data_IF_132935908233
#
_entry.id   IF_132935908233
#
_cell.length_a   1.000
_cell.length_b   1.000
_cell.length_c   1.000
_cell.angle_alpha   90.00
_cell.angle_beta   90.00
_cell.angle_gamma   90.00
#
_symmetry.space_group_name_H-M   'P 1'
#
loop_
_entity.id
_entity.type
_entity.pdbx_description
1 polymer ?
#
# COMPACT_ATOMS: atom_id res chain seq x y z
N UNK A 1 6.24 -22.69 -18.83
CA UNK A 1 6.32 -21.60 -17.95
C UNK A 1 4.52 -20.74 -18.22
N UNK A 2 3.56 -20.90 -17.44
CA UNK A 2 2.50 -20.24 -17.49
C UNK A 2 2.15 -19.26 -16.55
N UNK A 3 2.80 -17.83 -16.78
CA UNK A 3 2.32 -16.89 -15.94
C UNK A 3 1.14 -16.54 -15.33
N UNK A 4 0.19 -17.47 -14.73
CA UNK A 4 -0.94 -16.87 -14.32
C UNK A 4 -1.02 -15.76 -13.54
N UNK A 5 -1.67 -14.19 -14.87
CA UNK A 5 -2.26 -13.18 -14.36
C UNK A 5 -2.66 -13.59 -13.30
N UNK A 6 -2.78 -12.88 -11.73
CA UNK A 6 -3.68 -12.90 -10.52
C UNK A 6 -4.51 -11.80 -11.11
N UNK A 7 -5.54 -11.86 -11.85
CA UNK A 7 -6.50 -11.07 -12.30
C UNK A 7 -7.03 -10.62 -10.13
N UNK A 8 -6.77 -9.35 -10.13
CA UNK A 8 -7.66 -8.65 -9.25
C UNK A 8 -9.31 -8.91 -9.13
N UNK A 9 -9.57 -9.87 -9.10
CA UNK A 9 -10.95 -10.30 -9.03
C UNK A 9 -11.73 -9.83 -7.98
N UNK A 10 -12.37 -8.16 -8.06
CA UNK A 10 -13.54 -6.98 -7.75
C UNK A 10 -14.23 -9.16 -7.22
N UNK A 11 -14.40 -9.61 -6.52
CA UNK A 11 -15.38 -10.90 -6.05
C UNK A 11 -16.81 -9.90 -5.70
N UNK A 12 -17.70 -9.76 -6.37
CA UNK A 12 -18.99 -9.94 -6.18
C UNK A 12 -19.26 -10.42 -5.76
N UNK A 13 -19.77 -9.98 -4.68
CA UNK A 13 -21.02 -10.79 -3.43
C UNK A 13 -22.07 -11.33 -3.65
N UNK A 14 -21.49 -12.89 -3.59
CA UNK A 14 -23.41 -13.27 -3.92
C UNK A 14 -24.51 -12.94 -3.44
N UNK A 15 -25.35 -13.14 -4.45
CA UNK A 15 -26.54 -12.06 -3.99
C UNK A 15 -27.96 -13.38 -4.21
N UNK A 16 -29.01 -13.13 -3.28
CA UNK A 16 -30.55 -13.35 -3.57
C UNK A 16 -30.15 -14.82 -4.43
N UNK A 17 -30.99 -15.16 -5.22
CA UNK A 17 -30.89 -16.59 -6.00
C UNK A 17 -29.43 -17.27 -6.20
N UNK A 18 -28.41 -16.72 -6.53
CA UNK A 18 -26.65 -16.80 -6.53
C UNK A 18 -26.20 -18.10 -5.79
N UNK A 19 -26.58 -17.34 -3.81
CA UNK A 19 -26.15 -18.01 -2.75
C UNK A 19 -27.05 -19.63 -3.32
N UNK A 20 -26.61 -20.56 -3.50
CA UNK A 20 -26.70 -22.09 -3.45
C UNK A 20 -26.43 -22.52 -2.67
N UNK A 21 -25.75 -22.22 -1.04
CA UNK A 21 -25.60 -22.84 0.09
C UNK A 21 -27.33 -23.59 0.83
N UNK A 22 -27.32 -24.54 1.30
CA UNK A 22 -28.20 -25.28 1.99
C UNK A 22 -28.88 -24.35 3.04
N UNK A 23 -27.70 -24.02 3.86
CA UNK A 23 -28.38 -23.58 5.35
C UNK A 23 -27.29 -22.24 5.40
N UNK A 24 -28.09 -21.23 5.71
CA UNK A 24 -26.97 -20.00 5.64
C UNK A 24 -27.42 -19.23 7.69
N UNK A 25 -26.48 -18.44 8.36
CA UNK A 25 -26.61 -17.86 9.74
C UNK A 25 -26.78 -16.85 8.84
N UNK A 26 -27.73 -15.90 9.51
CA UNK A 26 -28.79 -14.97 9.03
C UNK A 26 -28.10 -13.36 9.71
N UNK A 27 -28.10 -12.61 9.49
CA UNK A 27 -28.12 -10.92 10.36
C UNK A 27 -29.28 -10.52 9.52
N UNK A 28 -30.34 -9.79 10.32
CA UNK A 28 -30.89 -8.91 10.04
C UNK A 28 -30.29 -7.41 9.54
N UNK A 29 -31.44 -6.80 8.85
CA UNK A 29 -31.18 -5.05 8.75
C UNK A 29 -30.89 -4.36 9.77
N UNK A 30 -31.31 -4.75 10.71
CA UNK A 30 -31.20 -4.14 12.17
C UNK A 30 -29.66 -4.51 12.93
N UNK A 31 -29.40 -5.57 12.15
CA UNK A 31 -27.79 -6.02 12.96
C UNK A 31 -28.06 -7.30 13.87
N UNK A 32 -28.84 -7.67 13.90
CA UNK A 32 -29.54 -8.57 14.95
C UNK A 32 -28.75 -10.28 14.77
N UNK A 33 -28.38 -10.97 15.27
CA UNK A 33 -28.51 -12.51 14.80
C UNK A 33 -29.63 -13.19 14.46
N UNK A 34 -30.20 -13.19 13.55
CA UNK A 34 -31.60 -14.36 13.37
C UNK A 34 -31.30 -16.17 13.65
N UNK A 35 -30.05 -16.50 13.23
CA UNK A 35 -29.88 -17.67 13.55
C UNK A 35 -29.28 -18.79 12.14
N UNK A 36 -29.00 -19.87 12.39
CA UNK A 36 -28.86 -20.30 11.19
C UNK A 36 -30.11 -20.86 10.65
N UNK A 37 -30.58 -20.81 9.35
CA UNK A 37 -31.48 -21.55 9.01
C UNK A 37 -31.42 -21.97 7.63
N UNK A 38 -32.50 -22.42 6.67
CA UNK A 38 -32.57 -22.55 5.21
C UNK A 38 -32.78 -21.28 4.56
N UNK A 39 -31.70 -21.66 3.17
CA UNK A 39 -31.48 -20.15 2.32
C UNK A 39 -33.07 -19.99 1.79
N UNK A 40 -33.80 -21.13 1.53
CA UNK A 40 -34.90 -20.78 0.87
C UNK A 40 -35.52 -19.22 2.23
N UNK A 41 -36.01 -19.82 3.47
CA UNK A 41 -36.56 -19.09 4.37
C UNK A 41 -35.90 -17.81 4.20
N UNK A 42 -34.56 -17.34 4.57
CA UNK A 42 -33.73 -16.47 4.29
C UNK A 42 -33.94 -15.37 3.44
N UNK A 43 -34.45 -15.88 2.08
CA UNK A 43 -34.40 -15.39 0.88
C UNK A 43 -36.17 -14.68 1.01
N UNK A 44 -37.03 -15.53 1.49
CA UNK A 44 -38.58 -15.19 1.83
C UNK A 44 -38.63 -14.00 3.20
N UNK A 45 -37.68 -14.11 4.03
CA UNK A 45 -37.37 -12.96 4.96
C UNK A 45 -37.09 -11.84 4.39
N UNK A 46 -35.74 -11.85 3.50
CA UNK A 46 -35.24 -10.82 2.83
C UNK A 46 -36.67 -9.76 1.75
N UNK A 47 -37.13 -10.67 0.84
CA UNK A 47 -38.14 -10.31 -0.32
C UNK A 47 -39.39 -9.58 0.64
N UNK A 48 -39.41 -9.87 1.62
CA UNK A 48 -40.73 -9.77 2.57
C UNK A 48 -40.26 -8.46 2.97
N UNK A 49 -39.19 -7.76 3.32
CA UNK A 49 -38.42 -6.54 3.57
C UNK A 49 -38.23 -5.96 2.64
N UNK A 50 -38.46 -6.39 1.41
CA UNK A 50 -38.09 -5.55 0.03
C UNK A 50 -36.71 -5.08 0.29
N UNK A 51 -35.54 -6.11 0.74
CA UNK A 51 -34.00 -5.98 0.54
C UNK A 51 -33.60 -7.34 0.00
N UNK A 52 -32.17 -7.44 0.08
CA UNK A 52 -31.07 -8.44 -0.68
C UNK A 52 -31.15 -9.26 0.58
N UNK A 53 -30.88 -10.61 0.21
CA UNK A 53 -29.51 -11.55 0.95
C UNK A 53 -28.59 -11.37 0.57
N UNK A 54 -27.51 -10.82 0.60
CA UNK A 54 -26.22 -11.03 0.38
C UNK A 54 -25.23 -12.02 1.22
N UNK A 55 -24.64 -12.77 0.44
CA UNK A 55 -23.14 -13.44 1.96
C UNK A 55 -22.37 -12.84 1.54
N UNK A 56 -22.27 -12.50 2.72
CA UNK A 56 -20.89 -11.27 3.32
C UNK A 56 -19.61 -12.18 3.66
N UNK A 57 -19.53 -13.29 4.54
CA UNK A 57 -18.49 -14.44 4.54
C UNK A 57 -19.05 -16.06 4.39
N UNK A 58 -18.28 -15.87 2.70
CA UNK A 58 -18.73 -17.17 2.01
C UNK A 58 -17.69 -18.29 2.94
N UNK A 59 -16.59 -18.07 3.41
CA UNK A 59 -15.65 -19.17 4.33
C UNK A 59 -16.19 -19.36 5.77
N UNK A 60 -16.95 -19.19 6.04
CA UNK A 60 -17.62 -19.49 7.26
C UNK A 60 -18.82 -20.88 7.21
N UNK A 61 -18.41 -21.65 8.16
CA UNK A 61 -19.62 -22.90 8.73
C UNK A 61 -20.67 -22.77 9.15
N UNK A 62 -21.78 -22.59 8.63
CA UNK A 62 -22.37 -21.32 7.52
C UNK A 62 -22.01 -20.89 7.00
N UNK A 63 -22.15 -20.19 6.22
CA UNK A 63 -22.04 -19.13 5.57
C UNK A 63 -22.77 -17.75 5.79
N UNK A 64 -22.36 -17.09 6.25
CA UNK A 64 -23.29 -15.68 6.47
C UNK A 64 -23.81 -14.77 5.51
N UNK A 65 -24.43 -14.88 5.93
CA UNK A 65 -25.55 -14.09 4.89
C UNK A 65 -26.20 -13.02 6.01
N UNK A 66 -26.37 -11.42 4.92
CA UNK A 66 -27.03 -10.42 5.61
C UNK A 66 -28.09 -9.71 5.18
N UNK A 67 -29.09 -9.38 5.44
CA UNK A 67 -30.07 -8.80 5.03
C UNK A 67 -30.28 -7.58 4.70
N UNK A 68 -29.95 -6.62 3.27
CA UNK A 68 -29.64 -5.28 3.13
C UNK A 68 -30.08 -5.14 1.72
N UNK A 69 -30.05 -3.24 1.65
CA UNK A 69 -30.01 -2.98 0.17
C UNK A 69 -28.60 -3.38 -0.50
N UNK A 70 -28.58 -3.62 -1.41
CA UNK A 70 -27.05 -4.09 -1.95
C UNK A 70 -26.21 -2.95 -2.84
N UNK A 71 -27.23 -2.24 -3.19
CA UNK A 71 -27.18 -1.16 -4.02
C UNK A 71 -26.48 0.02 -3.13
N UNK A 72 -27.37 0.27 -2.02
CA UNK A 72 -26.58 0.86 -0.58
C UNK A 72 -25.39 0.56 -0.22
N UNK A 73 -25.61 -0.78 -0.21
CA UNK A 73 -24.39 -1.40 0.58
C UNK A 73 -22.75 -1.22 -0.25
N UNK A 74 -22.91 -1.34 -1.40
CA UNK A 74 -22.11 -1.42 -2.96
C UNK A 74 -21.91 0.02 -2.92
N UNK A 75 -22.67 1.36 -2.91
CA UNK A 75 -22.17 2.27 -2.72
C UNK A 75 -21.03 3.30 -1.67
N UNK A 76 -21.52 2.55 -0.08
CA UNK A 76 -20.92 3.13 0.83
C UNK A 76 -19.60 2.02 1.33
N UNK A 77 -19.17 1.22 0.92
CA UNK A 77 -18.13 0.13 0.45
C UNK A 77 -16.98 1.29 -0.02
N UNK A 78 -17.55 1.15 -1.75
CA UNK A 78 -16.69 1.90 -2.90
C UNK A 78 -16.52 3.68 -2.11
N UNK A 79 -17.44 4.10 -1.53
CA UNK A 79 -17.08 5.39 -0.82
C UNK A 79 -16.06 5.21 0.37
N UNK A 80 -15.70 3.90 1.72
CA UNK A 80 -15.46 3.74 2.33
C UNK A 80 -13.78 3.53 1.82
N UNK A 81 -13.90 2.90 0.64
CA UNK A 81 -12.51 2.36 0.24
C UNK A 81 -11.86 3.81 -0.43
N UNK A 82 -12.41 4.73 -1.24
CA UNK A 82 -12.21 5.99 -1.78
C UNK A 82 -11.77 6.67 -0.49
N UNK A 83 -12.04 6.86 0.51
CA UNK A 83 -11.55 7.58 1.34
C UNK A 83 -10.44 7.04 2.12
N UNK A 84 -10.57 5.59 2.31
CA UNK A 84 -9.35 4.82 2.75
C UNK A 84 -7.91 5.05 1.59
N UNK A 85 -8.82 5.06 0.77
CA UNK A 85 -7.12 5.18 -0.46
C UNK A 85 -6.57 6.62 -0.81
N UNK A 86 -7.58 7.83 -0.05
CA UNK A 86 -7.29 9.14 -0.36
C UNK A 86 -6.37 9.51 1.23
N UNK A 87 -7.04 8.44 2.42
CA UNK A 87 -5.87 8.66 3.56
C UNK A 87 -5.01 8.09 3.67
N UNK A 88 -4.43 7.15 2.49
CA UNK A 88 -3.19 6.00 2.71
C UNK A 88 -2.21 7.25 2.41
N UNK A 89 -1.38 7.44 3.15
CA UNK A 89 0.10 7.99 3.27
C UNK A 89 0.76 7.47 1.91
N UNK A 90 1.18 7.23 1.02
CA UNK A 90 1.74 7.20 -0.14
C UNK A 90 3.06 7.52 0.47
N UNK A 91 4.06 6.50 0.50
CA UNK A 91 5.76 7.03 0.80
C UNK A 91 6.22 6.78 -0.83
N UNK A 92 6.51 8.01 -1.03
CA UNK A 92 7.22 8.03 -2.37
C UNK A 92 8.93 7.87 -2.34
N UNK A 93 9.57 7.55 -3.65
CA UNK A 93 10.75 7.80 -3.59
C UNK A 93 11.28 9.39 -4.49
N UNK A 94 11.99 10.14 -3.72
CA UNK A 94 12.46 11.17 -3.83
C UNK A 94 14.16 11.27 -4.21
N UNK A 95 14.47 11.63 -5.43
CA UNK A 95 16.07 11.49 -5.92
C UNK A 95 16.45 12.60 -5.87
N UNK A 96 17.78 12.32 -5.13
CA UNK A 96 19.08 13.18 -4.99
C UNK A 96 20.41 12.74 -5.98
N UNK A 97 20.63 13.82 -6.67
CA UNK A 97 21.64 13.38 -7.79
C UNK A 97 22.95 14.17 -7.08
N UNK A 98 24.09 13.41 -6.70
CA UNK A 98 25.01 14.43 -6.22
C UNK A 98 26.48 14.16 -7.67
N UNK A 99 27.41 14.68 -7.59
CA UNK A 99 28.61 14.59 -8.48
C UNK A 99 29.77 14.51 -7.65
N UNK A 100 30.62 13.76 -8.16
CA UNK A 100 32.24 13.61 -7.36
C UNK A 100 32.64 15.02 -7.09
N UNK A 101 32.94 15.62 -7.59
CA UNK A 101 33.64 16.94 -7.51
C UNK A 101 32.36 18.02 -7.16
N UNK A 102 31.82 17.61 -5.55
CA UNK A 102 30.37 18.54 -5.28
C UNK A 102 31.23 19.41 -4.33
N UNK A 103 30.37 20.93 -4.59
CA UNK A 103 31.05 21.70 -4.06
C UNK A 103 30.00 21.72 -2.36
N UNK A 104 31.14 22.59 -1.14
CA UNK A 104 30.50 22.11 -0.07
C UNK A 104 29.01 23.15 -0.27
N UNK A 105 28.48 24.10 -0.47
CA UNK A 105 27.61 24.70 -0.69
C UNK A 105 26.69 23.61 -1.51
N UNK A 106 26.67 23.01 -2.39
CA UNK A 106 25.70 22.35 -2.88
C UNK A 106 25.24 21.24 -2.37
N UNK A 107 26.51 20.39 -2.14
CA UNK A 107 26.20 19.25 -0.76
C UNK A 107 25.30 19.60 0.35
N UNK A 108 25.63 20.66 1.18
CA UNK A 108 24.18 21.09 2.12
C UNK A 108 23.57 21.38 1.64
N UNK A 109 22.83 22.30 0.14
CA UNK A 109 21.64 22.35 0.06
C UNK A 109 20.86 21.03 -0.50
N UNK A 110 21.57 19.97 -1.16
CA UNK A 110 20.93 18.64 -0.97
C UNK A 110 20.39 17.69 0.50
N UNK A 111 21.39 18.23 1.09
CA UNK A 111 20.89 17.66 2.66
C UNK A 111 20.05 18.72 3.01
N UNK A 112 19.73 19.80 2.83
CA UNK A 112 18.62 20.62 3.01
C UNK A 112 17.58 19.95 2.33
N UNK A 113 17.48 19.65 1.15
CA UNK A 113 16.20 18.74 0.80
C UNK A 113 16.21 17.22 0.72
N UNK A 114 17.29 16.76 1.44
CA UNK A 114 16.92 15.55 1.73
C UNK A 114 16.23 15.28 3.06
N UNK A 115 16.22 16.35 4.08
CA UNK A 115 15.71 16.80 5.74
C UNK A 115 14.32 16.67 5.20
N UNK A 116 14.56 17.81 4.15
CA UNK A 116 12.33 17.55 4.27
C UNK A 116 12.18 16.32 3.91
N UNK A 117 12.11 15.92 2.61
CA UNK A 117 12.04 14.90 1.98
C UNK A 117 11.73 13.49 3.16
N UNK A 118 12.66 13.23 4.21
CA UNK A 118 13.05 12.85 5.46
C UNK A 118 11.26 12.94 6.40
N UNK A 119 11.86 14.36 6.53
CA UNK A 119 10.52 14.66 7.54
C UNK A 119 9.16 14.71 7.13
N UNK A 120 9.00 15.06 5.40
CA UNK A 120 7.52 14.88 5.06
C UNK A 120 7.11 12.98 5.22
N UNK A 121 8.21 12.15 5.64
CA UNK A 121 8.67 10.52 5.67
C UNK A 121 8.30 9.94 4.32
N UNK A 122 8.97 10.29 3.15
CA UNK A 122 9.67 9.90 1.57
C UNK A 122 10.61 9.18 1.63
N UNK A 123 10.72 7.92 1.28
CA UNK A 123 12.47 7.43 1.01
C UNK A 123 13.34 8.57 0.47
N UNK A 124 14.24 8.51 0.13
CA UNK A 124 15.47 9.24 -0.38
C UNK A 124 16.27 8.33 -0.88
N UNK A 125 16.42 8.67 -2.74
CA UNK A 125 17.30 7.82 -3.62
C UNK A 125 18.62 8.49 -3.97
N UNK A 126 19.47 8.29 -3.26
CA UNK A 126 20.64 9.03 -3.15
C UNK A 126 21.38 8.51 -4.74
N UNK A 127 21.74 9.41 -6.11
CA UNK A 127 22.49 9.52 -6.81
C UNK A 127 24.09 9.61 -7.03
N UNK A 128 25.09 9.17 -7.81
CA UNK A 128 26.18 9.65 -7.94
C UNK A 128 26.45 8.97 -9.39
N UNK A 129 26.50 10.00 -10.39
CA UNK A 129 26.78 9.51 -11.91
C UNK A 129 27.80 9.49 -12.18
N UNK A 130 28.75 8.25 -12.69
CA UNK A 130 30.53 8.63 -12.87
C UNK A 130 30.10 8.57 -14.25
N UNK A 131 31.25 9.62 -14.91
CA UNK A 131 32.08 10.03 -15.90
C UNK A 131 33.48 9.09 -16.51
N UNK A 132 33.23 8.64 -17.88
CA UNK A 132 34.79 8.71 -18.29
C UNK A 132 35.57 7.70 -17.34
N UNK A 133 36.45 8.41 -16.91
CA UNK A 133 37.50 8.25 -16.11
C UNK A 133 37.51 8.01 -14.34
N UNK A 134 36.18 8.58 -13.93
CA UNK A 134 35.74 8.75 -12.78
C UNK A 134 35.64 7.50 -12.18
N UNK A 135 35.13 6.46 -13.42
CA UNK A 135 34.62 4.98 -13.53
C UNK A 135 35.91 4.14 -12.27
N UNK A 136 37.59 4.40 -12.49
CA UNK A 136 38.53 4.01 -12.45
C UNK A 136 38.31 4.39 -9.92
N UNK A 137 38.00 5.54 -10.02
CA UNK A 137 37.90 6.01 -8.80
C UNK A 137 36.74 5.56 -7.59
N UNK A 138 35.89 4.63 -8.04
CA UNK A 138 34.39 4.69 -7.20
C UNK A 138 34.73 4.65 -5.31
N UNK A 139 35.44 4.87 -5.26
CA UNK A 139 36.14 5.78 -3.56
C UNK A 139 35.53 6.14 -3.52
N UNK A 140 35.82 7.69 -3.96
CA UNK A 140 35.39 9.03 -4.36
C UNK A 140 33.99 8.94 -3.71
N UNK A 141 33.30 7.82 -4.76
CA UNK A 141 32.09 8.36 -4.38
C UNK A 141 31.13 7.32 -3.22
N UNK A 142 31.68 6.35 -2.74
CA UNK A 142 31.70 5.97 -1.29
C UNK A 142 31.69 7.23 -0.30
N UNK A 143 32.76 7.12 -0.29
CA UNK A 143 33.01 8.39 0.89
C UNK A 143 32.12 9.59 0.61
N UNK A 144 31.81 10.21 -0.41
CA UNK A 144 30.74 11.22 -0.59
C UNK A 144 29.33 10.81 -0.01
N UNK A 145 29.00 9.52 -0.42
CA UNK A 145 27.77 8.76 0.08
C UNK A 145 27.54 8.12 1.43
N UNK A 146 28.68 7.81 2.04
CA UNK A 146 29.14 7.88 3.50
C UNK A 146 28.90 9.19 4.51
N UNK A 147 29.25 10.56 3.71
CA UNK A 147 29.59 11.84 4.43
C UNK A 147 28.27 12.29 4.34
N UNK A 148 27.14 11.98 3.08
CA UNK A 148 25.45 12.19 2.83
C UNK A 148 24.90 11.63 3.99
N UNK A 149 25.30 10.90 4.29
CA UNK A 149 24.78 9.75 5.36
C UNK A 149 24.43 10.22 6.93
N UNK A 150 26.04 10.46 7.15
CA UNK A 150 26.34 10.80 8.04
C UNK A 150 25.50 11.84 8.47
N UNK A 151 25.70 12.74 7.72
CA UNK A 151 24.78 14.43 8.07
C UNK A 151 22.81 14.04 8.00
N UNK A 152 22.59 13.00 7.56
CA UNK A 152 21.39 12.98 7.75
C UNK A 152 21.18 11.60 9.21
N UNK A 153 22.31 11.13 9.57
CA UNK A 153 22.01 10.08 10.66
C UNK A 153 21.32 9.96 11.64
N UNK A 154 20.57 11.42 11.87
CA UNK A 154 19.38 11.76 12.88
C UNK A 154 17.90 11.52 12.80
N UNK A 155 17.81 11.58 11.36
CA UNK A 155 16.64 11.84 10.65
C UNK A 155 16.15 10.31 9.61
N UNK A 156 17.50 9.61 9.17
CA UNK A 156 17.49 8.77 8.46
C UNK A 156 18.18 7.37 9.15
N UNK A 157 17.57 6.10 8.35
CA UNK A 157 18.24 5.07 8.36
C UNK A 157 18.73 4.72 7.15
N UNK A 158 19.91 3.94 6.62
CA UNK A 158 20.19 3.09 5.40
C UNK A 158 19.12 2.52 5.40
N UNK A 159 18.54 2.16 4.80
CA UNK A 159 17.92 0.97 3.64
C UNK A 159 18.73 0.29 3.11
N UNK A 160 19.44 0.71 1.94
CA UNK A 160 20.30 0.08 1.08
C UNK A 160 21.63 0.84 1.11
N UNK A 161 22.83 0.22 1.77
CA UNK A 161 23.78 0.80 1.31
C UNK A 161 24.56 1.12 -0.44
N UNK A 162 25.35 1.94 0.10
CA UNK A 162 25.96 2.55 -1.67
C UNK A 162 26.52 1.35 -2.34
N UNK A 163 25.83 1.37 -3.49
CA UNK A 163 26.03 0.04 -4.56
C UNK A 163 26.47 0.95 -5.77
N UNK A 164 27.59 -0.04 -6.04
CA UNK A 164 27.47 0.59 -7.81
C UNK A 164 27.06 -0.38 -8.29
N UNK A 165 26.51 0.41 -9.71
CA UNK A 165 25.26 -0.26 -9.82
C UNK A 165 25.36 0.39 -12.11
N UNK A 166 26.53 -0.72 -12.71
CA UNK A 166 27.14 -0.06 -14.02
C UNK A 166 27.98 1.58 -14.12
N UNK A 167 27.27 2.31 -14.69
CA UNK A 167 27.72 3.68 -14.01
C UNK A 167 26.87 4.49 -13.10
N UNK A 168 26.51 4.19 -12.33
CA UNK A 168 25.53 5.11 -11.14
C UNK A 168 26.02 4.46 -9.82
N UNK A 169 26.42 5.14 -8.62
CA UNK A 169 26.15 4.19 -7.33
C UNK A 169 24.94 4.61 -6.75
N UNK A 170 24.23 4.05 -6.16
CA UNK A 170 23.17 4.50 -5.95
C UNK A 170 22.86 3.97 -3.98
N UNK A 171 22.28 4.49 -3.04
CA UNK A 171 22.10 4.30 -2.06
C UNK A 171 20.42 4.88 -1.54
N UNK A 172 20.16 4.31 -0.80
CA UNK A 172 18.55 4.25 -0.54
C UNK A 172 18.82 4.57 1.39
N UNK A 173 18.20 5.99 1.13
CA UNK A 173 17.62 6.33 3.12
C UNK A 173 16.29 6.33 3.28
N UNK A 174 15.48 6.01 4.38
CA UNK A 174 14.38 5.54 5.28
C UNK A 174 14.42 6.78 5.88
N UNK A 175 13.09 7.64 6.23
CA UNK A 175 12.97 7.95 7.71
C UNK A 175 12.96 7.38 8.65
N UNK A 176 13.65 7.49 9.93
CA UNK A 176 13.25 6.94 10.99
C UNK A 176 11.68 7.29 11.19
N UNK A 177 11.65 6.23 12.26
CA UNK A 177 9.69 7.04 12.49
C UNK A 177 9.92 7.62 13.96
N UNK A 178 9.07 8.27 13.62
CA UNK A 178 9.05 9.30 14.45
C UNK A 178 8.37 8.95 16.18
N UNK A 179 9.47 9.53 17.29
CA UNK A 179 9.17 8.73 18.51
C UNK A 179 7.97 9.43 18.76
#
# INVERSE_FOLDING_TARGET
MIWRCLTISNKELQINEEIRDREVRVIGSDGNQLGIMPTAKALEMAFGQNLDLVKIAPQATPPVCKIIDYGKYRFEQTKREKEARKNQRVVEIKGIRLSLNIDTHDFETKVGHATRFLKEGNKVKVSIRFRGREMGHPEQGHEIMRRFAEALSELANVEKPAKLEGRNMLMFLASKPAK
#
